data_IF_594411321522
#
_entry.id   IF_594411321522
#
_cell.length_a   1.000
_cell.length_b   1.000
_cell.length_c   1.000
_cell.angle_alpha   90.00
_cell.angle_beta   90.00
_cell.angle_gamma   90.00
#
_symmetry.space_group_name_H-M   'P 1'
#
loop_
_entity.id
_entity.type
_entity.pdbx_description
1 polymer ?
#
# COMPACT_ATOMS: atom_id res chain seq x y z
N UNK A 1 2.06 -5.74 -11.34
CA UNK A 1 2.43 -5.03 -12.62
C UNK A 1 2.05 -4.13 -12.44
N UNK A 2 2.56 -3.00 -13.47
CA UNK A 2 2.21 -2.15 -13.40
C UNK A 2 1.03 -1.73 -14.43
N UNK A 3 0.65 -2.77 -15.40
CA UNK A 3 -0.26 -2.41 -16.11
C UNK A 3 -1.51 -2.77 -15.54
N UNK A 4 -2.89 -1.76 -15.59
CA UNK A 4 -3.49 -1.66 -14.81
C UNK A 4 -4.80 -2.28 -14.84
N UNK A 5 -4.58 -3.79 -15.73
CA UNK A 5 -5.30 -5.22 -15.49
C UNK A 5 -5.04 -5.63 -14.66
N UNK A 6 -4.10 -5.56 -14.15
CA UNK A 6 -3.51 -6.52 -12.52
C UNK A 6 -4.44 -5.80 -11.83
N UNK A 7 -4.44 -4.87 -11.71
CA UNK A 7 -5.22 -4.07 -10.65
C UNK A 7 -6.32 -4.17 -10.78
N UNK A 8 -6.97 -4.37 -12.11
CA UNK A 8 -8.44 -4.03 -12.11
C UNK A 8 -9.02 -6.41 -11.97
N UNK A 9 -7.76 -7.09 -12.19
CA UNK A 9 -7.96 -7.91 -11.91
C UNK A 9 -7.98 -8.36 -10.19
N UNK A 10 -7.20 -7.76 -9.77
CA UNK A 10 -7.12 -8.14 -8.01
C UNK A 10 -8.44 -7.73 -7.27
N UNK A 11 -8.71 -6.25 -7.75
CA UNK A 11 -9.87 -6.14 -6.42
C UNK A 11 -11.18 -6.07 -7.40
N UNK A 12 -11.52 -7.32 -8.55
CA UNK A 12 -12.80 -7.76 -8.67
C UNK A 12 -13.30 -8.31 -7.89
N UNK A 13 -14.83 -8.00 -7.95
CA UNK A 13 -15.37 -8.49 -6.60
C UNK A 13 -15.32 -8.23 -5.36
N UNK A 14 -14.15 -7.11 -4.62
CA UNK A 14 -14.12 -6.95 -3.65
C UNK A 14 -15.21 -6.11 -2.91
N UNK A 15 -14.99 -5.99 -1.84
CA UNK A 15 -15.77 -4.58 -1.11
C UNK A 15 -14.72 -3.76 -0.91
N UNK A 16 -14.55 -2.55 -1.06
CA UNK A 16 -14.28 -1.98 -0.53
C UNK A 16 -14.10 -1.47 0.41
N UNK A 17 -15.32 -1.70 1.94
CA UNK A 17 -15.15 -1.58 3.34
C UNK A 17 -14.61 -2.66 4.31
N UNK A 18 -14.15 -3.89 3.54
CA UNK A 18 -13.53 -5.18 4.13
C UNK A 18 -12.35 -5.19 3.41
N UNK A 19 -11.71 -4.40 2.52
CA UNK A 19 -10.54 -4.77 1.86
C UNK A 19 -8.90 -4.11 2.21
N UNK A 20 -8.08 -4.35 2.57
CA UNK A 20 -6.92 -3.67 3.08
C UNK A 20 -5.99 -3.85 1.85
N UNK A 21 -5.33 -2.60 1.41
CA UNK A 21 -3.86 -2.80 1.10
C UNK A 21 -3.03 -2.69 1.95
N UNK A 22 -1.78 -3.38 1.25
CA UNK A 22 -0.22 -3.41 1.91
C UNK A 22 0.75 -2.63 0.89
N UNK A 23 1.25 -1.68 0.89
CA UNK A 23 2.04 -1.09 -0.05
C UNK A 23 3.06 -1.42 0.14
N UNK A 24 4.15 -2.42 -0.32
CA UNK A 24 5.23 -2.78 -0.14
C UNK A 24 6.55 -2.11 -1.09
N UNK A 25 7.11 -0.76 -0.23
CA UNK A 25 8.26 -0.19 -1.37
C UNK A 25 8.79 0.40 -0.18
N UNK A 26 10.28 0.28 -0.26
CA UNK A 26 10.99 0.40 0.87
C UNK A 26 11.31 2.14 0.87
N UNK A 27 11.53 2.62 -0.46
CA UNK A 27 11.55 3.78 -0.94
C UNK A 27 10.20 4.66 -0.75
N UNK A 28 9.54 4.18 -0.57
CA UNK A 28 8.10 4.91 -1.18
C UNK A 28 7.93 5.73 -2.59
N UNK A 29 8.84 5.10 -3.58
CA UNK A 29 9.30 5.56 -4.56
C UNK A 29 8.96 4.94 -6.13
N UNK A 30 8.83 3.64 -5.76
CA UNK A 30 9.09 2.64 -7.07
C UNK A 30 7.90 2.87 -7.39
N UNK A 31 8.30 3.47 -9.52
CA UNK A 31 7.17 3.74 -10.20
C UNK A 31 5.60 3.04 -9.88
N UNK A 32 6.09 1.68 -10.36
CA UNK A 32 4.99 1.14 -10.49
C UNK A 32 4.06 0.58 -9.37
N UNK A 33 4.99 0.27 -8.56
CA UNK A 33 4.29 0.77 -6.86
C UNK A 33 3.42 1.57 -6.91
N UNK A 34 3.90 2.94 -6.53
CA UNK A 34 3.19 4.22 -6.42
C UNK A 34 2.35 4.48 -7.58
N UNK A 35 2.08 3.94 -8.40
CA UNK A 35 1.17 4.30 -9.51
C UNK A 35 0.18 3.43 -9.27
N UNK A 36 0.46 2.16 -8.49
CA UNK A 36 -0.61 0.89 -8.48
C UNK A 36 -1.17 1.32 -7.16
N UNK A 37 -0.87 1.68 -5.94
CA UNK A 37 -0.95 2.49 -4.93
C UNK A 37 -2.00 3.64 -5.13
N UNK A 38 -1.53 4.53 -5.90
CA UNK A 38 -2.64 5.74 -6.34
C UNK A 38 -3.84 5.46 -7.49
N UNK A 39 -4.18 4.26 -8.01
CA UNK A 39 -4.97 3.93 -8.67
C UNK A 39 -6.09 3.26 -7.41
N UNK A 40 -5.44 1.97 -6.38
CA UNK A 40 -5.91 1.46 -5.40
C UNK A 40 -6.59 2.46 -4.64
N UNK A 41 -6.12 3.62 -3.98
CA UNK A 41 -6.72 4.19 -3.35
C UNK A 41 -7.75 5.11 -4.18
N UNK A 42 -7.97 5.91 -5.30
CA UNK A 42 -8.96 5.98 -6.36
C UNK A 42 -10.13 4.95 -6.33
N UNK A 43 -9.85 3.87 -6.30
CA UNK A 43 -10.95 2.40 -6.69
C UNK A 43 -11.66 2.57 -4.74
N UNK A 44 -10.80 2.79 -3.86
CA UNK A 44 -11.41 2.63 -2.99
C UNK A 44 -12.26 3.60 -2.12
N UNK A 45 -11.61 5.41 -2.66
CA UNK A 45 -12.50 6.23 -2.55
C UNK A 45 -13.52 6.03 -3.24
N UNK A 46 -13.48 5.85 -4.10
CA UNK A 46 -14.63 5.81 -5.33
C UNK A 46 -15.82 4.68 -4.59
N UNK A 47 -15.28 3.97 -4.11
CA UNK A 47 -16.27 2.52 -3.14
C UNK A 47 -16.56 2.86 -2.13
N UNK A 48 -16.37 4.10 -1.46
CA UNK A 48 -16.47 4.96 0.00
C UNK A 48 -17.02 5.85 0.00
N UNK A 49 -17.79 6.60 -0.90
CA UNK A 49 -18.20 7.85 -1.36
C UNK A 49 -17.25 9.02 -1.51
N UNK A 50 -15.91 8.93 -1.40
CA UNK A 50 -14.85 9.68 -1.16
C UNK A 50 -14.65 10.32 -0.09
N UNK A 51 -15.00 9.82 0.94
CA UNK A 51 -13.96 9.68 2.36
C UNK A 51 -12.51 9.67 2.52
N UNK A 52 -11.84 10.33 2.45
CA UNK A 52 -10.66 10.65 2.45
C UNK A 52 -9.95 10.12 3.71
N UNK A 53 -10.96 9.95 5.07
CA UNK A 53 -10.50 9.60 5.77
C UNK A 53 -10.10 8.03 6.02
N UNK A 54 -10.84 7.30 4.85
CA UNK A 54 -11.07 6.11 4.51
C UNK A 54 -9.46 5.58 4.64
N UNK A 55 -8.84 6.72 4.22
CA UNK A 55 -6.88 5.87 3.35
C UNK A 55 -6.53 5.76 4.96
N UNK A 56 -6.59 5.88 5.94
CA UNK A 56 -5.70 5.41 7.31
C UNK A 56 -6.16 4.51 7.56
N UNK A 57 -7.50 4.27 7.58
CA UNK A 57 -8.01 2.66 7.60
C UNK A 57 -7.61 1.59 6.89
N UNK A 58 -7.50 1.73 5.58
CA UNK A 58 -7.67 0.73 4.63
C UNK A 58 -6.15 0.62 3.76
N UNK A 59 -5.32 1.21 4.60
CA UNK A 59 -4.06 1.34 3.91
C UNK A 59 -2.72 1.70 4.64
N UNK A 60 -1.80 0.37 4.60
CA UNK A 60 -0.59 0.34 5.60
C UNK A 60 0.41 0.32 4.72
N UNK A 61 1.33 0.52 5.28
CA UNK A 61 2.90 0.97 4.42
C UNK A 61 4.34 -0.03 4.86
N UNK A 62 4.39 -0.51 4.18
CA UNK A 62 6.00 -1.40 4.49
C UNK A 62 7.18 -0.79 4.02
N UNK A 63 7.63 0.38 4.19
CA UNK A 63 8.36 1.33 3.96
C UNK A 63 10.01 2.08 5.08
N UNK A 64 10.60 2.29 4.51
CA UNK A 64 11.73 3.16 5.79
C UNK A 64 11.59 4.76 5.05
N UNK A 65 10.35 5.37 4.45
CA UNK A 65 9.98 6.66 4.24
C UNK A 65 9.09 7.37 5.07
N UNK A 66 8.73 7.42 5.89
CA UNK A 66 7.96 7.99 6.81
C UNK A 66 7.11 9.33 5.97
N UNK A 67 8.00 10.19 5.86
CA UNK A 67 7.71 11.42 4.66
C UNK A 67 6.38 11.13 3.75
N UNK A 68 7.09 10.49 2.92
CA UNK A 68 6.48 10.19 1.51
C UNK A 68 4.74 8.89 2.28
N UNK A 69 4.85 8.30 2.69
CA UNK A 69 3.52 7.73 3.82
C UNK A 69 2.82 8.80 4.41
N UNK A 70 2.83 9.62 4.86
CA UNK A 70 2.07 10.78 5.18
C UNK A 70 2.13 11.23 4.38
N UNK A 71 2.56 11.55 3.04
CA UNK A 71 1.89 12.68 2.40
C UNK A 71 0.64 11.57 1.28
N UNK A 72 1.14 10.23 1.33
CA UNK A 72 0.06 9.83 0.71
C UNK A 72 -1.26 9.70 1.16
N UNK A 73 -1.36 9.82 2.85
CA UNK A 73 -2.29 10.12 3.53
C UNK A 73 -2.47 8.60 4.47
N UNK A 74 -1.34 7.77 4.62
CA UNK A 74 -1.35 6.60 5.79
C UNK A 74 -0.90 7.39 6.98
N UNK A 75 -1.67 6.51 7.88
CA UNK A 75 -1.47 6.86 9.34
C UNK A 75 -0.06 6.25 9.62
N UNK A 76 1.14 6.85 9.94
CA UNK A 76 2.34 6.77 10.22
C UNK A 76 2.75 5.77 10.95
N UNK A 77 1.79 5.67 11.78
CA UNK A 77 1.39 4.19 13.27
C UNK A 77 1.01 3.11 12.47
N UNK A 78 0.53 3.09 11.08
CA UNK A 78 0.13 2.03 10.64
C UNK A 78 1.28 1.52 9.16
N UNK A 79 2.49 2.55 9.56
CA UNK A 79 3.87 1.86 8.85
C UNK A 79 4.94 0.99 9.49
N UNK A 80 5.18 0.09 8.66
CA UNK A 80 5.96 -1.09 9.18
C UNK A 80 7.39 -1.00 8.80
N UNK A 81 8.24 -0.53 9.73
CA UNK A 81 9.44 -0.48 8.96
C UNK A 81 10.67 -1.50 8.85
N UNK A 82 11.04 -1.57 8.31
CA UNK A 82 12.47 -2.44 7.37
C UNK A 82 13.67 -1.82 7.55
N UNK A 83 14.80 -2.35 7.70
CA UNK A 83 16.38 -1.28 7.25
C UNK A 83 17.05 -1.75 6.18
N UNK A 84 17.60 -0.89 5.81
CA UNK A 84 18.79 -0.37 4.64
C UNK A 84 19.65 -1.44 3.93
N UNK A 85 19.51 -2.43 5.49
CA UNK A 85 20.72 -3.65 4.97
C UNK A 85 19.81 -4.86 4.95
N UNK A 86 18.77 -4.84 4.68
CA UNK A 86 17.56 -6.17 4.46
C UNK A 86 17.78 -5.77 2.48
N UNK A 87 18.44 -6.34 2.08
CA UNK A 87 18.42 -6.71 0.78
C UNK A 87 16.71 -7.16 0.07
N UNK A 88 16.52 -6.55 -1.11
CA UNK A 88 14.98 -6.51 -1.61
C UNK A 88 14.65 -7.86 -1.84
N UNK A 89 15.48 -9.43 -2.53
CA UNK A 89 15.25 -10.58 -2.29
C UNK A 89 15.41 -11.46 -1.16
N UNK A 90 15.81 -10.55 0.06
CA UNK A 90 15.46 -11.57 1.06
C UNK A 90 15.25 -10.86 2.47
N UNK A 91 13.88 -10.00 1.83
CA UNK A 91 13.28 -9.31 2.83
C UNK A 91 12.07 -9.72 3.22
N UNK A 92 11.74 -11.59 2.69
CA UNK A 92 10.72 -11.76 3.12
C UNK A 92 10.30 -12.38 4.80
N UNK A 93 11.22 -12.47 5.09
CA UNK A 93 11.23 -12.67 7.05
C UNK A 93 11.29 -11.26 7.85
N UNK A 94 11.18 -9.76 7.03
CA UNK A 94 11.13 -8.48 7.80
C UNK A 94 9.82 -7.84 7.64
N UNK A 95 9.48 -6.69 7.81
CA UNK A 95 8.12 -6.26 7.52
C UNK A 95 7.45 -7.00 6.31
N UNK A 96 8.17 -6.83 5.35
CA UNK A 96 7.64 -6.96 3.81
C UNK A 96 6.87 -8.30 4.10
N UNK A 97 6.84 -9.50 4.93
CA UNK A 97 6.56 -10.69 4.71
C UNK A 97 4.69 -10.80 5.56
N UNK A 98 4.59 -9.41 6.19
CA UNK A 98 3.26 -8.70 6.81
C UNK A 98 2.00 -9.77 6.18
N UNK A 99 1.89 -9.66 4.93
CA UNK A 99 0.73 -10.22 3.97
C UNK A 99 0.06 -11.52 4.61
N UNK A 100 1.58 -12.22 5.48
CA UNK A 100 1.18 -13.98 5.76
C UNK A 100 1.33 -14.38 7.32
N UNK A 101 1.13 -13.24 7.92
CA UNK A 101 1.00 -12.92 9.29
C UNK A 101 -0.57 -13.37 9.86
#
# INVERSE_FOLDING_TARGET
>A
NVDGADLHEAVRDLDPAETLFVIASKTFTTIETITNATSARSWLLAGLGGDEKAVAKHFVALSTNAEKVADFGIDTANMFEFWDWVGGRYSFDSAIGLSLM
#
